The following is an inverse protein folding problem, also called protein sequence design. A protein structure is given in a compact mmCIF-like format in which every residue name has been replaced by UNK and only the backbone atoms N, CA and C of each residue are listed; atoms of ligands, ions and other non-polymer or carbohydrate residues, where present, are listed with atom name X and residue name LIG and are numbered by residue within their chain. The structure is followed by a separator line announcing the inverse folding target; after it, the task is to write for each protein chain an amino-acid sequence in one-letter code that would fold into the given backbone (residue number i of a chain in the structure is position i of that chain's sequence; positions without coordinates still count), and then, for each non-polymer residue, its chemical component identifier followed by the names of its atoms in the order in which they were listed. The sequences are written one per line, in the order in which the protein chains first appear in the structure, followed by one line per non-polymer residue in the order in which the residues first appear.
data_IF_144476635391
#
_entry.id   IF_144476635391
#
_cell.length_a   1.000
_cell.length_b   1.000
_cell.length_c   1.000
_cell.angle_alpha   90.00
_cell.angle_beta   90.00
_cell.angle_gamma   90.00
#
_symmetry.space_group_name_H-M   'P 1'
#
loop_
_entity.id
_entity.type
_entity.pdbx_description
1 polymer ?
#
# COMPACT_ATOMS: atom_id res chain seq x y z
N UNK A 1 -2.47 0.32 19.82
CA UNK A 1 -2.08 0.04 18.98
C UNK A 1 -2.99 -0.76 17.60
N UNK A 2 -3.73 -0.13 16.94
CA UNK A 2 -5.12 -0.72 16.16
C UNK A 2 -3.86 -1.14 14.70
N UNK A 3 -4.08 -2.56 14.65
CA UNK A 3 -3.90 -3.05 13.43
C UNK A 3 -4.97 -2.46 12.12
N UNK A 4 -4.34 -3.25 10.98
CA UNK A 4 -4.91 -2.81 9.67
C UNK A 4 -6.60 -2.86 10.06
N UNK A 5 -6.89 -1.84 9.30
CA UNK A 5 -8.28 -1.37 9.25
C UNK A 5 -8.93 -3.01 8.80
N UNK A 6 -9.85 -3.15 9.41
CA UNK A 6 -10.86 -4.43 9.05
C UNK A 6 -10.75 -5.67 9.90
N UNK A 7 -9.44 -5.62 10.67
CA UNK A 7 -9.20 -6.94 11.56
C UNK A 7 -8.52 -6.52 12.74
N UNK A 8 -8.51 -7.26 13.88
CA UNK A 8 -7.90 -7.10 15.18
C UNK A 8 -6.74 -8.51 15.09
N UNK A 9 -5.83 -8.05 14.86
CA UNK A 9 -5.11 -9.21 14.98
C UNK A 9 -4.56 -9.29 16.05
N UNK A 10 -4.43 -10.43 16.73
CA UNK A 10 -4.17 -11.34 17.91
C UNK A 10 -2.72 -11.18 18.25
N UNK A 11 -2.15 -10.21 18.57
CA UNK A 11 -0.88 -9.93 18.85
C UNK A 11 -0.12 -11.24 19.99
N UNK A 12 -1.16 -12.40 20.79
CA UNK A 12 -0.76 -13.38 21.54
C UNK A 12 0.17 -14.46 20.36
N UNK A 13 -0.10 -14.07 18.92
CA UNK A 13 1.04 -15.06 18.39
C UNK A 13 2.59 -14.54 18.65
N UNK A 14 3.45 -15.00 19.29
CA UNK A 14 4.46 -14.36 18.70
C UNK A 14 5.50 -15.03 17.87
N UNK A 15 4.53 -15.62 16.86
CA UNK A 15 5.15 -15.89 15.71
C UNK A 15 5.23 -15.49 14.28
N UNK A 16 5.20 -14.41 14.43
CA UNK A 16 4.95 -13.15 13.15
C UNK A 16 6.36 -13.59 12.49
N UNK A 17 7.69 -13.43 13.39
CA UNK A 17 8.86 -13.71 13.06
C UNK A 17 9.38 -12.62 11.91
N UNK A 18 8.97 -11.22 12.25
CA UNK A 18 9.17 -10.24 11.27
C UNK A 18 8.96 -10.63 9.67
N UNK A 19 8.26 -11.62 9.20
CA UNK A 19 7.64 -11.92 7.95
C UNK A 19 8.14 -12.86 7.23
N UNK A 20 9.49 -13.32 8.00
CA UNK A 20 10.16 -14.52 7.91
C UNK A 20 9.32 -16.40 7.58
N UNK A 21 9.92 -17.25 6.73
CA UNK A 21 8.80 -18.51 6.91
C UNK A 21 8.72 -18.99 7.77
N UNK A 22 7.45 -19.42 8.24
CA UNK A 22 6.97 -20.05 9.90
C UNK A 22 6.36 -19.26 10.96
N UNK A 23 6.62 -18.10 10.59
CA UNK A 23 5.74 -16.90 11.27
C UNK A 23 4.36 -17.59 10.78
N UNK A 24 3.16 -16.62 11.63
CA UNK A 24 1.64 -17.07 12.17
C UNK A 24 1.06 -15.82 12.18
N UNK A 25 0.46 -15.04 11.66
CA UNK A 25 -0.59 -14.23 11.82
C UNK A 25 -2.00 -14.81 12.26
N UNK A 26 -2.81 -14.37 13.02
CA UNK A 26 -4.14 -14.58 12.46
C UNK A 26 -4.83 -13.64 13.37
N UNK A 27 -5.49 -13.24 12.11
CA UNK A 27 -7.17 -12.05 12.01
C UNK A 27 -8.20 -12.98 12.10
N UNK A 28 -8.91 -12.24 12.67
CA UNK A 28 -10.33 -12.13 13.46
C UNK A 28 -11.33 -10.97 12.72
N UNK A 29 -12.31 -11.78 12.57
CA UNK A 29 -13.62 -10.62 12.72
C UNK A 29 -13.55 -10.11 13.41
N UNK A 30 -14.32 -8.97 13.53
CA UNK A 30 -14.54 -8.06 14.79
C UNK A 30 -16.26 -8.27 14.61
N UNK A 31 -16.41 -8.95 16.20
CA UNK A 31 -17.82 -9.43 16.27
C UNK A 31 -18.22 -8.19 17.51
N UNK A 32 -19.35 -8.01 17.43
CA UNK A 32 -20.03 -7.15 18.37
C UNK A 32 -21.14 -8.03 19.19
N UNK A 33 -21.19 -8.02 20.54
CA UNK A 33 -22.63 -8.35 21.32
C UNK A 33 -23.51 -7.00 20.76
N UNK A 34 -24.53 -7.46 20.47
CA UNK A 34 -25.75 -6.85 20.18
C UNK A 34 -26.97 -6.69 21.62
N UNK A 35 -26.60 -8.22 21.86
CA UNK A 35 -27.99 -8.40 22.92
C UNK A 35 -27.51 -9.95 23.23
N UNK A 36 -27.83 -10.46 24.40
CA UNK A 36 -27.09 -11.88 24.57
C UNK A 36 -27.99 -13.01 23.77
N UNK A 37 -28.07 -12.48 22.97
CA UNK A 37 -29.11 -13.73 21.82
C UNK A 37 -28.55 -13.43 20.89
N UNK A 38 -27.96 -11.92 20.24
CA UNK A 38 -27.34 -11.93 19.12
C UNK A 38 -26.25 -10.91 18.46
N UNK A 39 -25.30 -11.45 18.35
CA UNK A 39 -24.04 -11.24 17.73
C UNK A 39 -24.04 -10.32 16.34
N UNK A 40 -23.48 -9.83 16.08
CA UNK A 40 -23.49 -8.63 14.78
C UNK A 40 -21.68 -8.98 14.66
N UNK A 41 -21.60 -9.11 13.34
CA UNK A 41 -20.03 -8.75 12.79
C UNK A 41 -20.02 -8.01 11.67
N UNK A 42 -19.14 -7.11 12.04
CA UNK A 42 -18.99 -5.89 11.51
C UNK A 42 -18.31 -5.69 10.97
N UNK A 43 -16.68 -6.75 10.53
CA UNK A 43 -15.85 -6.65 9.94
C UNK A 43 -15.62 -8.09 9.18
N UNK A 44 -15.49 -8.76 8.25
CA UNK A 44 -14.72 -9.84 7.65
C UNK A 44 -13.24 -9.88 8.42
N UNK A 45 -12.95 -10.88 8.11
CA UNK A 45 -11.45 -11.31 7.85
C UNK A 45 -10.82 -10.82 6.75
N UNK A 46 -9.20 -10.83 6.35
CA UNK A 46 -8.57 -10.34 5.25
C UNK A 46 -8.36 -11.58 4.43
N UNK A 47 -9.23 -11.39 3.51
CA UNK A 47 -9.36 -12.58 2.38
C UNK A 47 -10.56 -13.52 2.57
N UNK A 48 -11.77 -12.79 3.07
CA UNK A 48 -12.95 -13.53 3.38
C UNK A 48 -13.87 -12.93 2.73
N UNK A 49 -14.54 -13.08 2.00
CA UNK A 49 -15.83 -12.57 1.54
C UNK A 49 -16.94 -12.50 2.68
N UNK A 50 -18.16 -11.71 2.21
CA UNK A 50 -19.18 -11.67 3.47
C UNK A 50 -20.10 -13.06 3.15
N UNK A 51 -19.81 -13.11 1.81
CA UNK A 51 -20.98 -14.59 1.60
C UNK A 51 -20.27 -15.85 2.04
N UNK A 52 -19.02 -16.02 2.27
CA UNK A 52 -17.99 -17.03 2.19
C UNK A 52 -18.38 -17.36 3.92
N UNK A 53 -17.99 -16.02 4.52
CA UNK A 53 -17.91 -16.60 6.15
C UNK A 53 -19.94 -16.83 6.71
N UNK A 54 -21.20 -16.56 5.89
CA UNK A 54 -21.85 -16.98 6.07
C UNK A 54 -22.14 -18.26 5.91
N UNK A 55 -21.68 -18.34 4.85
CA UNK A 55 -22.13 -20.13 4.61
C UNK A 55 -20.82 -21.04 5.74
N UNK A 56 -19.92 -20.64 5.77
CA UNK A 56 -18.77 -21.30 6.88
C UNK A 56 -19.86 -21.23 8.60
N UNK A 57 -20.56 -20.21 8.75
CA UNK A 57 -20.89 -20.92 9.92
C UNK A 57 -22.34 -21.34 9.62
N UNK A 58 -22.72 -21.42 8.46
CA UNK A 58 -24.10 -21.87 8.10
C UNK A 58 -23.78 -23.97 8.09
N UNK A 59 -22.27 -24.07 7.75
CA UNK A 59 -22.18 -24.88 7.22
C UNK A 59 -21.07 -25.62 9.01
N UNK A 60 -20.87 -24.66 9.96
CA UNK A 60 -20.62 -25.31 11.54
C UNK A 60 -21.72 -25.52 12.21
N UNK A 61 -23.06 -24.61 12.05
CA UNK A 61 -24.32 -25.17 12.77
C UNK A 61 -24.44 -26.44 12.19
N UNK A 62 -24.74 -26.75 11.14
CA UNK A 62 -25.29 -28.39 10.53
C UNK A 62 -24.28 -29.47 10.93
N UNK A 63 -23.06 -29.00 11.05
CA UNK A 63 -22.16 -29.80 11.60
C UNK A 63 -22.72 -30.42 13.34
N UNK A 64 -23.36 -29.09 14.17
CA UNK A 64 -23.55 -29.01 15.22
C UNK A 64 -22.49 -28.71 16.11
N UNK A 65 -21.68 -28.23 15.61
CA UNK A 65 -20.46 -27.49 16.07
C UNK A 65 -20.82 -25.51 16.87
N UNK A 66 -22.06 -25.58 16.27
CA UNK A 66 -22.31 -23.73 17.28
C UNK A 66 -23.76 -24.44 16.61
N UNK A 67 -23.97 -23.48 18.25
CA UNK A 67 -25.89 -23.93 17.93
C UNK A 67 -26.28 -21.87 17.75
N UNK A 68 -26.78 -22.13 16.12
CA UNK A 68 -27.09 -20.76 15.89
C UNK A 68 -28.82 -21.07 15.40
N UNK A 69 -29.46 -20.19 15.37
CA UNK A 69 -30.77 -20.19 14.79
C UNK A 69 -31.24 -19.62 13.57
N UNK A 70 -30.79 -18.20 13.08
CA UNK A 70 -30.38 -17.73 12.12
C UNK A 70 -29.26 -16.72 11.82
N UNK A 71 -29.05 -16.50 10.59
CA UNK A 71 -27.55 -15.95 10.00
C UNK A 71 -28.26 -14.74 8.89
N UNK A 72 -28.48 -13.58 9.62
CA UNK A 72 -29.01 -12.71 8.66
C UNK A 72 -27.74 -11.83 7.81
N UNK A 73 -27.41 -11.72 6.57
CA UNK A 73 -27.00 -10.56 6.40
C UNK A 73 -27.23 -9.26 5.74
N UNK A 74 -27.24 -8.28 6.31
CA UNK A 74 -27.40 -7.36 6.09
C UNK A 74 -26.37 -6.14 5.79
N UNK A 75 -25.70 -6.26 4.99
CA UNK A 75 -24.35 -5.82 4.58
C UNK A 75 -24.94 -4.90 3.39
N UNK A 76 -24.51 -3.53 3.55
CA UNK A 76 -24.82 -2.47 2.12
C UNK A 76 -23.36 -1.55 2.31
N UNK A 77 -23.18 -0.74 2.53
CA UNK A 77 -21.88 0.49 2.31
C UNK A 77 -21.00 -0.09 3.36
N UNK A 78 -22.02 -1.01 4.58
CA UNK A 78 -20.77 -1.41 5.62
C UNK A 78 -21.13 -2.62 6.02
N UNK A 79 -20.57 -3.85 6.32
CA UNK A 79 -20.57 -4.95 6.40
C UNK A 79 -21.23 -5.11 7.84
N UNK A 80 -22.35 -5.59 7.78
CA UNK A 80 -23.55 -6.21 8.83
C UNK A 80 -23.99 -7.37 8.82
N UNK A 81 -23.24 -8.56 9.56
CA UNK A 81 -23.75 -9.90 9.29
C UNK A 81 -24.54 -9.74 10.65
N UNK A 82 -25.81 -10.61 10.96
CA UNK A 82 -26.60 -10.51 12.40
C UNK A 82 -26.73 -12.55 12.48
N UNK A 83 -25.95 -12.85 13.52
CA UNK A 83 -25.71 -14.15 14.37
C UNK A 83 -27.06 -14.35 15.26
N UNK A 84 -28.23 -14.53 14.90
CA UNK A 84 -29.18 -15.10 16.29
C UNK A 84 -28.96 -16.72 16.43
N UNK A 85 -28.55 -16.67 17.98
CA UNK A 85 -28.45 -17.57 18.64
C UNK A 85 -29.07 -18.33 19.27
N UNK A 86 -29.26 -20.17 19.56
CA UNK A 86 -30.07 -20.77 19.91
C UNK A 86 -30.84 -20.45 21.70
N UNK A 87 -32.07 -20.68 21.81
CA UNK A 87 -32.23 -20.25 23.53
C UNK A 87 -31.11 -20.98 23.98
N UNK A 88 -31.11 -20.55 25.66
CA UNK A 88 -29.88 -21.10 26.01
C UNK A 88 -28.71 -21.15 25.71
N UNK A 89 -28.01 -20.38 24.74
CA UNK A 89 -26.52 -20.71 24.51
C UNK A 89 -26.01 -19.44 25.09
N UNK A 90 -25.14 -19.41 25.88
CA UNK A 90 -24.12 -18.39 26.23
C UNK A 90 -23.46 -17.31 24.93
N UNK A 91 -23.59 -16.42 24.81
CA UNK A 91 -22.97 -15.66 23.63
C UNK A 91 -21.63 -15.55 23.48
N UNK A 92 -20.99 -15.86 25.01
CA UNK A 92 -19.49 -15.60 24.92
C UNK A 92 -18.55 -16.91 24.82
N UNK A 93 -19.40 -18.10 24.86
CA UNK A 93 -19.04 -19.32 24.20
C UNK A 93 -19.25 -19.85 22.93
N UNK A 94 -20.23 -18.73 22.07
CA UNK A 94 -20.67 -19.57 20.67
C UNK A 94 -19.34 -18.10 20.14
N UNK A 95 -19.46 -16.91 20.47
CA UNK A 95 -18.69 -16.15 20.37
C UNK A 95 -16.76 -16.95 20.10
N UNK A 96 -16.54 -17.52 20.91
CA UNK A 96 -14.85 -18.40 20.57
C UNK A 96 -15.55 -19.58 19.86
N UNK A 97 -16.46 -20.11 19.83
CA UNK A 97 -16.53 -21.33 18.85
C UNK A 97 -16.67 -20.42 17.31
N UNK A 98 -17.13 -19.60 17.16
CA UNK A 98 -17.13 -18.68 15.93
C UNK A 98 -15.51 -18.73 15.36
N UNK A 99 -14.94 -18.15 16.24
CA UNK A 99 -13.43 -18.51 15.75
C UNK A 99 -13.01 -19.38 15.36
N UNK A 100 -13.24 -20.78 16.76
CA UNK A 100 -12.43 -21.75 16.39
C UNK A 100 -12.59 -22.69 15.11
N UNK A 101 -14.27 -22.25 14.81
CA UNK A 101 -15.21 -23.62 13.90
C UNK A 101 -15.42 -22.60 12.64
N UNK A 102 -15.55 -21.75 12.57
CA UNK A 102 -15.72 -20.54 10.83
C UNK A 102 -14.67 -20.05 10.47
N UNK A 103 -15.06 -19.25 9.54
CA UNK A 103 -14.09 -18.41 8.57
C UNK A 103 -14.03 -17.26 9.51
N UNK A 104 -13.98 -17.27 10.80
CA UNK A 104 -14.21 -15.73 11.55
C UNK A 104 -12.92 -15.46 12.06
N UNK A 105 -11.89 -16.68 11.76
CA UNK A 105 -10.78 -16.47 11.92
C UNK A 105 -9.80 -17.06 11.39
N UNK A 106 -8.92 -16.08 10.28
CA UNK A 106 -7.80 -16.78 9.20
C UNK A 106 -6.55 -17.11 10.14
N UNK A 107 -5.98 -18.30 9.76
CA UNK A 107 -4.13 -17.88 9.96
C UNK A 107 -3.54 -17.45 8.40
N UNK A 108 -2.90 -16.32 8.56
CA UNK A 108 -1.93 -16.31 7.38
C UNK A 108 -0.69 -16.30 7.77
N UNK A 109 0.16 -16.83 7.08
CA UNK A 109 1.60 -17.32 7.23
C UNK A 109 2.04 -16.26 6.46
N UNK A 110 3.04 -15.79 6.92
CA UNK A 110 4.00 -14.27 6.18
C UNK A 110 5.07 -15.15 5.71
N UNK A 111 5.45 -14.61 4.25
CA UNK A 111 6.50 -15.43 3.46
C UNK A 111 6.92 -14.52 2.47
N UNK A 112 8.02 -13.20 3.46
CA UNK A 112 8.43 -11.92 2.24
C UNK A 112 9.25 -12.23 1.40
N UNK A 113 8.77 -12.72 0.40
CA UNK A 113 9.82 -12.62 -1.14
C UNK A 113 9.60 -11.50 -1.61
N UNK A 114 11.04 -10.90 -2.05
CA UNK A 114 10.58 -9.60 -3.26
C UNK A 114 11.58 -9.60 -4.29
N UNK A 115 11.34 -9.18 -5.51
CA UNK A 115 12.38 -9.42 -6.44
C UNK A 115 13.34 -8.00 -6.75
N UNK A 116 14.60 -8.18 -6.23
CA UNK A 116 15.82 -7.51 -6.27
C UNK A 116 17.07 -7.74 -6.99
N UNK A 117 17.48 -6.78 -8.05
CA UNK A 117 17.86 -6.85 -9.26
C UNK A 117 17.47 -8.14 -10.13
N UNK A 118 16.76 -8.56 -11.09
CA UNK A 118 15.48 -9.40 -11.32
C UNK A 118 15.93 -10.31 -10.64
N UNK A 119 16.06 -11.18 -9.25
CA UNK A 119 16.37 -12.39 -8.50
C UNK A 119 15.56 -12.09 -8.07
N UNK A 120 14.61 -13.37 -7.14
CA UNK A 120 13.72 -13.75 -5.88
C UNK A 120 14.73 -13.32 -4.89
N UNK A 121 14.31 -12.79 -3.59
CA UNK A 121 15.17 -12.58 -2.29
C UNK A 121 13.94 -12.96 -1.47
N UNK A 122 14.52 -13.47 -0.04
CA UNK A 122 13.88 -13.79 0.69
C UNK A 122 14.60 -13.32 2.08
N UNK A 123 13.60 -12.28 2.26
CA UNK A 123 14.00 -10.89 3.51
C UNK A 123 12.77 -10.90 4.20
N UNK A 124 13.74 -10.51 5.83
CA UNK A 124 12.62 -10.18 6.80
C UNK A 124 11.58 -8.70 6.65
N UNK A 125 10.80 -8.37 6.64
CA UNK A 125 10.34 -7.17 6.55
C UNK A 125 11.18 -6.07 6.93
N UNK A 126 11.21 -5.94 8.07
CA UNK A 126 12.57 -4.79 8.72
C UNK A 126 13.66 -4.53 7.73
N UNK A 127 14.47 -5.72 7.03
CA UNK A 127 15.05 -5.88 6.06
C UNK A 127 14.57 -5.12 5.01
N UNK A 128 13.51 -5.44 4.29
CA UNK A 128 12.68 -4.28 3.03
C UNK A 128 12.65 -3.37 3.37
N UNK A 129 11.99 -2.98 4.49
CA UNK A 129 11.64 -1.46 4.73
C UNK A 129 12.97 -0.65 4.59
N UNK A 130 13.72 -1.20 5.38
CA UNK A 130 15.29 -0.69 4.86
C UNK A 130 15.85 -0.28 4.04
N UNK A 131 15.98 -1.31 3.18
CA UNK A 131 16.34 -1.34 1.55
C UNK A 131 15.68 -0.35 0.70
N UNK A 132 14.17 -0.53 0.99
CA UNK A 132 13.38 0.36 0.42
C UNK A 132 13.75 1.89 0.45
N UNK A 133 13.70 2.26 2.01
CA UNK A 133 14.05 3.57 2.18
C UNK A 133 15.37 4.25 1.76
N UNK A 134 16.37 3.18 1.97
CA UNK A 134 17.63 3.30 1.27
C UNK A 134 17.66 4.04 -0.35
N UNK A 135 16.55 3.27 -1.00
CA UNK A 135 16.61 3.14 -2.30
C UNK A 135 15.75 4.25 -2.86
N UNK A 136 14.94 4.75 -1.82
CA UNK A 136 13.66 5.71 -2.11
C UNK A 136 14.86 7.30 -1.95
N UNK A 137 15.89 7.16 -1.19
CA UNK A 137 16.48 8.12 -0.94
C UNK A 137 17.49 8.48 -1.90
N UNK A 138 18.05 7.18 -2.69
CA UNK A 138 18.87 7.22 -4.00
C UNK A 138 18.23 7.91 -4.59
N UNK A 139 16.92 7.36 -5.40
CA UNK A 139 16.73 7.86 -6.55
C UNK A 139 15.90 9.41 -6.08
N UNK A 140 15.64 9.85 -4.79
CA UNK A 140 15.53 11.48 -4.80
C UNK A 140 16.55 12.02 -4.91
N UNK A 141 18.27 11.61 -4.45
CA UNK A 141 19.27 12.45 -5.12
C UNK A 141 19.49 12.74 -6.58
N UNK A 142 19.20 11.54 -7.09
CA UNK A 142 19.21 11.24 -8.77
C UNK A 142 17.90 12.32 -9.31
N UNK A 143 16.76 12.34 -8.98
CA UNK A 143 15.92 13.14 -9.32
C UNK A 143 16.62 14.86 -9.29
N UNK A 144 17.17 15.18 -7.94
CA UNK A 144 17.34 16.55 -7.36
C UNK A 144 18.68 16.70 -8.26
N UNK A 145 19.56 15.91 -8.87
CA UNK A 145 20.81 15.96 -9.71
C UNK A 145 19.98 16.51 -10.79
N UNK A 146 19.67 15.42 -11.46
CA UNK A 146 18.77 15.90 -12.93
C UNK A 146 18.30 17.29 -12.79
N UNK A 147 17.08 17.64 -12.19
CA UNK A 147 16.65 18.69 -11.67
C UNK A 147 17.72 19.88 -12.05
N UNK A 148 18.88 19.89 -11.03
CA UNK A 148 19.87 20.90 -11.12
C UNK A 148 20.59 20.87 -12.44
N UNK A 149 20.89 20.13 -13.05
CA UNK A 149 21.06 19.35 -14.24
C UNK A 149 20.72 20.33 -15.62
N UNK A 150 19.24 20.29 -15.12
CA UNK A 150 18.11 21.19 -16.36
C UNK A 150 18.14 22.79 -16.13
N UNK A 151 17.94 23.36 -14.49
CA UNK A 151 18.22 24.57 -14.15
C UNK A 151 19.28 25.08 -14.55
N UNK A 152 20.59 24.73 -14.22
CA UNK A 152 21.95 24.81 -14.74
C UNK A 152 22.24 25.33 -16.36
N UNK A 153 21.45 24.61 -17.09
CA UNK A 153 21.66 24.33 -18.88
C UNK A 153 20.49 25.86 -18.88
N UNK A 154 19.41 25.83 -18.50
CA UNK A 154 18.49 27.40 -18.68
C UNK A 154 19.58 28.83 -17.91
N UNK A 155 19.65 28.49 -16.68
CA UNK A 155 20.62 29.67 -16.18
C UNK A 155 21.90 29.70 -17.74
N UNK A 156 22.74 28.70 -18.28
CA UNK A 156 24.21 29.35 -19.27
C UNK A 156 23.34 29.82 -19.93
N UNK A 157 21.85 29.57 -20.58
CA UNK A 157 21.01 29.81 -21.88
C UNK A 157 20.44 31.30 -21.62
N UNK A 158 19.99 31.60 -20.54
CA UNK A 158 19.51 33.09 -20.00
C UNK A 158 20.95 34.05 -19.71
N UNK A 159 21.88 33.35 -19.49
CA UNK A 159 23.07 34.18 -19.27
C UNK A 159 23.91 34.54 -20.99
N UNK A 160 23.84 33.82 -21.92
CA UNK A 160 23.81 33.53 -23.27
C UNK A 160 23.03 34.97 -23.71
N UNK A 161 21.83 34.81 -23.63
CA UNK A 161 21.29 35.71 -23.86
C UNK A 161 21.35 37.15 -23.24
N UNK A 162 21.40 37.26 -22.29
CA UNK A 162 21.93 38.47 -21.43
C UNK A 162 23.23 38.84 -22.02
N UNK A 163 24.16 38.40 -22.29
CA UNK A 163 25.34 39.00 -22.76
C UNK A 163 25.07 39.47 -24.82
N UNK A 164 24.21 38.63 -25.11
CA UNK A 164 23.81 39.04 -26.74
C UNK A 164 23.28 40.46 -26.69
N UNK A 165 22.38 40.55 -25.77
CA UNK A 165 21.63 41.76 -25.86
C UNK A 165 22.64 43.28 -25.04
N UNK A 166 23.23 42.99 -24.13
CA UNK A 166 23.77 43.86 -23.01
C UNK A 166 25.10 44.08 -23.84
N UNK A 167 25.63 43.09 -25.13
CA UNK A 167 26.60 43.75 -25.83
C UNK A 167 26.35 44.14 -27.20
N UNK A 168 25.10 44.18 -27.09
CA UNK A 168 24.30 44.63 -28.64
C UNK A 168 24.41 43.45 -29.98
N UNK A 169 24.76 42.65 -29.91
CA UNK A 169 25.39 41.59 -31.16
C UNK A 169 24.59 41.57 -32.18
N UNK A 170 23.25 41.79 -31.67
CA UNK A 170 22.23 41.97 -32.90
C UNK A 170 22.17 43.55 -33.55
N UNK A 171 23.10 44.51 -33.55
CA UNK A 171 23.55 45.53 -34.48
C UNK A 171 24.44 45.74 -34.75
N UNK A 172 25.48 44.37 -34.70
CA UNK A 172 27.11 44.53 -35.87
C UNK A 172 26.31 44.16 -37.04
N UNK A 173 27.24 44.90 -38.44
CA UNK A 173 26.57 44.71 -39.47
C UNK A 173 27.29 43.55 -40.22
N UNK A 174 28.17 43.13 -39.60
CA UNK A 174 28.23 40.96 -40.20
C UNK A 174 26.68 40.67 -39.55
N UNK A 175 26.03 40.86 -38.27
CA UNK A 175 25.33 39.94 -38.24
C UNK A 175 23.97 40.51 -38.72
N UNK A 176 24.02 41.71 -39.26
CA UNK A 176 22.57 42.02 -39.99
C UNK A 176 22.54 41.76 -41.18
N UNK A 177 24.09 42.30 -41.83
CA UNK A 177 24.15 41.01 -43.42
C UNK A 177 24.47 39.67 -43.63
N UNK A 178 24.05 38.66 -42.39
CA UNK A 178 24.32 37.24 -42.70
C UNK A 178 22.65 36.47 -43.61
N UNK A 179 23.00 36.28 -44.76
CA UNK A 179 22.65 35.94 -45.47
C UNK A 179 21.69 34.46 -45.16
N UNK A 180 22.22 33.58 -44.24
CA UNK A 180 21.66 32.97 -43.73
C UNK A 180 22.25 32.54 -41.90
N UNK A 181 20.95 31.51 -41.47
CA UNK A 181 21.14 31.46 -40.06
C UNK A 181 22.44 30.77 -39.47
N UNK A 182 22.78 30.23 -39.98
CA UNK A 182 23.99 29.22 -40.08
C UNK A 182 25.21 30.31 -40.01
N UNK A 183 25.27 31.05 -40.71
CA UNK A 183 26.29 32.44 -40.72
C UNK A 183 26.03 33.02 -39.66
N UNK A 184 24.69 33.41 -39.28
CA UNK A 184 24.33 34.02 -38.19
C UNK A 184 24.57 33.51 -36.91
N UNK A 185 24.87 31.87 -36.93
CA UNK A 185 25.33 31.41 -35.80
C UNK A 185 26.69 31.30 -35.29
N UNK A 186 27.37 31.01 -36.49
CA UNK A 186 29.05 30.88 -36.42
C UNK A 186 29.47 32.35 -36.11
N UNK A 187 28.84 33.48 -36.50
CA UNK A 187 29.38 34.32 -35.89
C UNK A 187 29.35 34.84 -34.37
N UNK A 188 27.64 34.63 -33.95
CA UNK A 188 27.25 34.77 -32.37
C UNK A 188 28.49 33.65 -31.58
N UNK A 189 29.10 32.17 -32.32
CA UNK A 189 29.56 31.42 -31.53
C UNK A 189 30.98 32.08 -31.40
N UNK A 190 31.77 32.85 -32.35
CA UNK A 190 32.80 33.21 -32.18
C UNK A 190 32.66 34.40 -31.09
N UNK A 191 31.97 35.00 -31.02
CA UNK A 191 31.58 36.45 -29.88
C UNK A 191 31.23 35.96 -28.45
N UNK A 192 30.96 35.04 -28.27
CA UNK A 192 30.78 34.54 -27.01
C UNK A 192 31.49 33.50 -26.44
N UNK A 193 32.64 33.28 -27.34
CA UNK A 193 33.60 31.90 -26.78
C UNK A 193 34.85 33.39 -26.51
#
# INVERSE_FOLDING_TARGET
ERGLVGSEMCIRDRRYNDGERGGMVKVRAKINKIDNKTLSIAEVPFGKTVPGVCDSIVKASEKGKIKIRKVEDLTSEKVEILVHLAPGVSSDKTLDALYAFTDCEVSISPNCCVIDEKKPHFLTVSAVLKKATDNTLSLLRQELEIHKGELLENLHFASLEKIFIEERIYKEVKFEQSENTDAACEFIDERLT
#
